data_IF_896649254662
#
_entry.id   IF_896649254662
#
_cell.length_a   1.000
_cell.length_b   1.000
_cell.length_c   1.000
_cell.angle_alpha   90.00
_cell.angle_beta   90.00
_cell.angle_gamma   90.00
#
_symmetry.space_group_name_H-M   'P 1'
#
loop_
_entity.id
_entity.type
_entity.pdbx_description
1 polymer ?
#
# COMPACT_ATOMS: atom_id res chain seq x y z
N UNK A 1 21.98 -35.30 -50.75
CA UNK A 1 20.01 -35.95 -50.70
C UNK A 1 20.14 -36.61 -49.71
N UNK A 2 19.29 -36.41 -48.52
CA UNK A 2 18.51 -37.82 -47.42
C UNK A 2 19.40 -37.80 -46.49
N UNK A 3 18.27 -37.12 -45.42
CA UNK A 3 17.92 -37.45 -43.79
C UNK A 3 18.88 -38.53 -42.90
N UNK A 4 18.50 -38.30 -42.37
CA UNK A 4 18.60 -39.26 -40.58
C UNK A 4 19.08 -38.27 -39.75
N UNK A 5 18.83 -38.11 -38.48
CA UNK A 5 17.86 -38.28 -37.30
C UNK A 5 17.79 -37.42 -36.68
N UNK A 6 16.71 -37.06 -36.16
CA UNK A 6 16.43 -35.69 -34.54
C UNK A 6 15.96 -36.75 -33.60
N UNK A 7 17.14 -37.18 -32.18
CA UNK A 7 16.54 -37.71 -31.22
C UNK A 7 16.62 -36.56 -30.38
N UNK A 8 15.59 -36.32 -28.99
CA UNK A 8 15.71 -36.23 -27.78
C UNK A 8 16.50 -35.48 -26.83
N UNK A 9 15.44 -34.09 -26.37
CA UNK A 9 15.30 -34.05 -24.98
C UNK A 9 16.15 -33.29 -23.98
N UNK A 10 15.96 -32.65 -23.13
CA UNK A 10 16.60 -31.97 -22.15
C UNK A 10 17.36 -30.58 -22.23
N UNK A 11 17.30 -29.42 -21.85
CA UNK A 11 16.20 -29.26 -20.61
C UNK A 11 17.51 -28.03 -19.90
N UNK A 12 17.14 -27.04 -20.14
CA UNK A 12 18.55 -25.96 -19.04
C UNK A 12 17.19 -24.60 -18.66
N UNK A 13 17.17 -24.88 -17.34
CA UNK A 13 16.71 -23.62 -17.09
C UNK A 13 17.65 -22.54 -16.69
N UNK A 14 17.48 -21.79 -17.65
CA UNK A 14 18.57 -20.41 -17.44
C UNK A 14 18.27 -19.68 -15.90
N UNK A 15 18.81 -19.48 -15.17
CA UNK A 15 19.04 -19.04 -13.90
C UNK A 15 19.36 -17.50 -13.97
N UNK A 16 18.72 -16.59 -13.86
CA UNK A 16 19.52 -15.08 -14.53
C UNK A 16 19.30 -14.66 -12.85
N UNK A 17 20.38 -14.39 -12.29
CA UNK A 17 21.34 -13.64 -11.12
C UNK A 17 22.11 -13.00 -12.04
N UNK A 18 21.73 -11.63 -12.16
CA UNK A 18 22.92 -10.40 -11.51
C UNK A 18 22.67 -9.40 -12.10
N UNK A 19 22.59 -7.96 -11.03
CA UNK A 19 23.34 -6.51 -11.05
C UNK A 19 22.68 -5.75 -12.23
N UNK A 20 22.66 -4.90 -11.46
CA UNK A 20 22.49 -3.38 -12.03
C UNK A 20 22.44 -2.26 -11.08
N UNK A 21 24.04 -1.85 -10.57
CA UNK A 21 24.54 -1.24 -9.51
C UNK A 21 23.69 0.25 -10.43
N UNK A 22 22.95 1.06 -9.97
CA UNK A 22 22.72 2.51 -10.18
C UNK A 22 22.56 3.35 -9.70
N UNK A 23 23.23 4.64 -9.67
CA UNK A 23 23.69 5.79 -8.52
C UNK A 23 22.29 6.51 -7.99
N UNK A 24 22.05 6.13 -6.80
CA UNK A 24 20.98 6.80 -6.39
C UNK A 24 21.28 8.39 -5.87
N UNK A 25 20.77 9.09 -6.14
CA UNK A 25 20.50 10.49 -5.39
C UNK A 25 19.67 10.42 -4.91
N UNK A 26 19.89 11.04 -3.65
CA UNK A 26 19.37 10.94 -2.17
C UNK A 26 17.83 11.52 -2.22
N UNK A 27 17.05 10.04 -2.17
CA UNK A 27 15.82 9.91 -2.32
C UNK A 27 15.35 9.80 -0.77
N UNK A 28 13.95 10.75 -0.17
CA UNK A 28 14.05 10.52 0.97
C UNK A 28 12.87 9.35 1.10
N UNK A 29 12.69 8.28 0.01
CA UNK A 29 11.90 7.63 0.32
C UNK A 29 12.33 6.07 1.20
N UNK A 30 11.90 5.96 2.62
CA UNK A 30 12.47 4.64 2.91
C UNK A 30 12.34 3.33 1.93
N UNK A 31 12.90 2.16 2.13
CA UNK A 31 13.96 1.36 1.30
C UNK A 31 12.56 0.26 1.12
N UNK A 32 11.41 0.37 1.12
CA UNK A 32 10.65 -0.64 1.14
C UNK A 32 9.77 -0.60 -0.48
N UNK A 33 9.67 0.75 -1.19
CA UNK A 33 8.74 0.70 -2.37
C UNK A 33 9.28 0.11 -3.06
N UNK A 34 10.72 -0.02 -3.55
CA UNK A 34 10.74 -0.70 -4.80
C UNK A 34 10.44 -2.59 -4.53
N UNK A 35 10.64 -3.12 -3.59
CA UNK A 35 10.80 -4.32 -2.84
C UNK A 35 9.37 -4.65 -3.05
N UNK A 36 8.44 -3.61 -2.40
CA UNK A 36 6.92 -3.49 -2.52
C UNK A 36 5.87 -3.30 -4.20
N UNK A 37 6.62 -2.96 -4.65
CA UNK A 37 6.30 -3.02 -6.70
C UNK A 37 6.44 -4.75 -7.13
N UNK A 38 7.47 -4.68 -6.79
CA UNK A 38 7.98 -6.39 -7.08
C UNK A 38 7.46 -7.53 -6.13
N UNK A 39 6.92 -7.90 -5.48
CA UNK A 39 6.50 -8.32 -4.42
C UNK A 39 4.75 -8.58 -4.91
N UNK A 40 4.21 -7.12 -4.75
CA UNK A 40 2.80 -7.35 -4.78
C UNK A 40 2.56 -7.34 -6.40
N UNK A 41 3.10 -6.84 -7.23
CA UNK A 41 3.50 -7.58 -8.65
C UNK A 41 3.61 -8.79 -8.80
N UNK A 42 4.66 -9.48 -7.91
CA UNK A 42 4.97 -10.94 -8.36
C UNK A 42 3.12 -11.52 -8.24
N UNK A 43 2.73 -11.65 -6.66
CA UNK A 43 1.53 -12.13 -6.07
C UNK A 43 0.00 -11.61 -7.29
N UNK A 44 0.34 -10.77 -7.84
CA UNK A 44 -0.88 -10.22 -8.55
C UNK A 44 -0.31 -10.83 -10.18
N UNK A 45 0.38 -11.09 -10.69
CA UNK A 45 0.93 -11.47 -11.29
C UNK A 45 0.81 -13.27 -11.93
N UNK A 46 0.96 -13.32 -10.54
CA UNK A 46 0.92 -14.93 -10.52
C UNK A 46 -0.50 -15.51 -10.58
N UNK A 47 -1.58 -14.55 -10.15
CA UNK A 47 -3.05 -14.90 -9.48
C UNK A 47 -3.40 -14.49 -11.61
N UNK A 48 -2.84 -13.96 -12.11
CA UNK A 48 -3.09 -13.56 -13.53
C UNK A 48 -2.46 -14.52 -14.68
N UNK A 49 -1.35 -14.90 -14.24
CA UNK A 49 -0.71 -16.10 -14.63
C UNK A 49 -1.47 -16.73 -14.79
N UNK A 50 -2.02 -17.24 -13.40
CA UNK A 50 -2.61 -18.71 -13.58
C UNK A 50 -4.01 -19.30 -14.38
N UNK A 51 -4.33 -17.70 -14.27
CA UNK A 51 -5.91 -17.33 -14.94
C UNK A 51 -5.56 -17.62 -16.45
N UNK A 52 -4.17 -16.60 -16.96
CA UNK A 52 -4.19 -17.13 -18.26
C UNK A 52 -3.75 -18.36 -18.64
N UNK A 53 -2.98 -19.35 -17.92
CA UNK A 53 -3.18 -20.15 -18.41
C UNK A 53 -3.84 -21.24 -18.22
N UNK A 54 -5.29 -21.15 -17.82
CA UNK A 54 -6.33 -21.39 -17.77
C UNK A 54 -7.21 -21.24 -18.96
N UNK A 55 -7.19 -20.08 -19.63
CA UNK A 55 -7.89 -19.63 -20.48
C UNK A 55 -7.18 -20.35 -21.84
N UNK A 56 -6.10 -20.57 -21.47
CA UNK A 56 -5.00 -20.73 -22.97
C UNK A 56 -5.02 -22.38 -23.59
N UNK A 57 -5.70 -23.13 -22.21
CA UNK A 57 -5.88 -24.56 -21.98
C UNK A 57 -6.89 -24.64 -23.17
N UNK A 58 -7.98 -23.98 -22.30
CA UNK A 58 -9.38 -23.97 -22.95
C UNK A 58 -9.17 -23.84 -24.51
N UNK A 59 -8.66 -23.73 -25.44
CA UNK A 59 -8.69 -22.66 -26.51
C UNK A 59 -7.98 -23.57 -27.48
N UNK A 60 -7.21 -24.68 -26.89
CA UNK A 60 -6.58 -25.68 -28.09
C UNK A 60 -7.40 -26.67 -28.78
N UNK A 61 -7.59 -26.77 -29.65
CA UNK A 61 -8.50 -27.90 -30.24
C UNK A 61 -7.66 -29.00 -30.78
N UNK A 62 -6.88 -29.41 -30.40
CA UNK A 62 -5.91 -30.93 -30.22
C UNK A 62 -5.51 -31.55 -29.24
N UNK A 63 -5.54 -30.44 -28.22
CA UNK A 63 -5.32 -31.24 -26.85
C UNK A 63 -6.55 -31.91 -25.54
N UNK A 64 -5.88 -32.94 -25.20
CA UNK A 64 -6.70 -33.73 -24.51
C UNK A 64 -7.32 -32.75 -23.08
N UNK A 65 -7.41 -31.63 -23.42
CA UNK A 65 -8.23 -31.14 -21.94
C UNK A 65 -6.78 -31.38 -20.90
N UNK A 66 -6.62 -30.76 -19.81
CA UNK A 66 -6.02 -30.81 -18.37
C UNK A 66 -6.50 -31.85 -18.04
N UNK A 67 -5.59 -32.74 -17.40
CA UNK A 67 -6.08 -33.82 -16.64
C UNK A 67 -6.53 -33.09 -15.30
N UNK A 68 -7.06 -34.19 -14.46
CA UNK A 68 -7.55 -33.96 -13.10
C UNK A 68 -6.47 -33.29 -12.19
N UNK A 69 -5.68 -34.03 -12.14
CA UNK A 69 -4.82 -33.53 -11.46
C UNK A 69 -4.01 -32.12 -11.62
N UNK A 70 -3.75 -31.95 -12.66
CA UNK A 70 -3.35 -30.44 -13.20
C UNK A 70 -4.17 -29.09 -12.72
N UNK A 71 -5.60 -29.80 -13.37
CA UNK A 71 -6.30 -28.62 -12.57
C UNK A 71 -6.51 -28.54 -11.20
N UNK A 72 -6.35 -29.44 -10.41
CA UNK A 72 -6.25 -29.78 -8.92
C UNK A 72 -5.13 -28.92 -8.35
N UNK A 73 -3.59 -28.98 -8.93
CA UNK A 73 -2.42 -28.12 -8.94
C UNK A 73 -2.73 -26.62 -9.27
N UNK A 74 -3.71 -26.36 -10.19
CA UNK A 74 -4.11 -25.15 -10.08
C UNK A 74 -4.88 -24.27 -9.26
N UNK A 75 -5.71 -24.77 -8.85
CA UNK A 75 -6.74 -24.43 -8.05
C UNK A 75 -5.99 -23.89 -6.34
N UNK A 76 -5.43 -25.47 -6.43
CA UNK A 76 -4.61 -25.25 -4.67
C UNK A 76 -3.86 -24.01 -4.65
N UNK A 77 -3.15 -23.63 -6.00
CA UNK A 77 -1.68 -22.05 -6.04
C UNK A 77 -2.94 -21.05 -6.14
N UNK A 78 -4.11 -21.21 -6.72
CA UNK A 78 -4.69 -20.14 -6.85
C UNK A 78 -5.29 -19.89 -5.48
N UNK A 79 -5.86 -21.03 -4.61
CA UNK A 79 -6.20 -21.09 -2.82
C UNK A 79 -5.11 -20.35 -2.21
N UNK A 80 -3.59 -21.26 -2.20
CA UNK A 80 -2.67 -20.31 -1.77
C UNK A 80 -2.40 -18.85 -1.83
N UNK A 81 -2.78 -18.25 -3.06
CA UNK A 81 -1.78 -16.55 -3.54
C UNK A 81 -3.27 -16.36 -2.93
N UNK A 82 -4.87 -16.38 -2.98
CA UNK A 82 -6.05 -15.67 -2.44
C UNK A 82 -5.76 -15.34 -1.32
N UNK A 83 -5.46 -16.70 -0.19
CA UNK A 83 -5.36 -17.10 1.22
C UNK A 83 -4.37 -16.14 1.36
N UNK A 84 -2.86 -16.39 1.01
CA UNK A 84 -1.89 -15.18 1.53
C UNK A 84 -2.66 -13.22 1.24
N UNK A 85 -2.93 -13.00 0.11
CA UNK A 85 -3.62 -11.85 0.12
C UNK A 85 -4.51 -11.26 0.74
N UNK A 86 -5.67 -12.38 1.11
CA UNK A 86 -6.65 -12.62 2.32
C UNK A 86 -5.92 -12.01 3.48
N UNK A 87 -4.99 -12.75 4.06
CA UNK A 87 -3.82 -12.20 5.04
C UNK A 87 -3.30 -11.12 4.97
N UNK A 88 -2.79 -10.74 3.93
CA UNK A 88 -1.88 -9.03 4.05
C UNK A 88 -3.12 -8.16 4.12
N UNK A 89 -4.46 -8.68 3.32
CA UNK A 89 -5.59 -7.59 3.38
C UNK A 89 -6.04 -7.35 4.91
N UNK A 90 -6.24 -8.39 5.90
CA UNK A 90 -6.32 -8.70 7.39
C UNK A 90 -5.78 -7.64 8.20
N UNK A 91 -4.38 -7.82 7.78
CA UNK A 91 -3.24 -7.69 8.63
C UNK A 91 -3.29 -5.98 8.97
N UNK A 92 -2.93 -5.50 10.15
CA UNK A 92 -3.17 -4.19 10.52
C UNK A 92 -1.96 -3.36 9.94
N UNK A 93 -2.14 -2.47 8.85
CA UNK A 93 -0.79 -1.91 9.21
C UNK A 93 -0.99 -0.47 9.45
N UNK A 94 -1.10 0.30 10.10
CA UNK A 94 -0.78 0.97 11.13
C UNK A 94 0.19 2.38 10.69
N UNK A 95 -0.42 3.66 10.71
CA UNK A 95 -0.48 4.48 10.20
C UNK A 95 -0.19 5.58 11.30
N UNK A 96 0.39 6.64 11.40
CA UNK A 96 0.19 7.93 12.29
C UNK A 96 0.66 8.87 11.75
N UNK A 97 -0.05 9.97 12.11
CA UNK A 97 -0.53 11.23 11.52
C UNK A 97 0.19 12.04 12.92
N UNK A 98 1.49 12.89 12.89
CA UNK A 98 1.78 13.51 14.09
C UNK A 98 1.83 14.74 13.67
N UNK A 99 2.23 15.50 14.83
CA UNK A 99 2.85 17.19 14.36
C UNK A 99 3.15 18.17 15.43
N UNK A 100 4.49 18.82 14.47
CA UNK A 100 5.02 19.52 15.88
C UNK A 100 4.78 20.64 15.68
N UNK A 101 4.34 21.25 16.54
CA UNK A 101 3.40 22.49 17.42
C UNK A 101 4.14 23.91 17.02
N UNK A 102 5.65 23.48 17.79
CA UNK A 102 6.57 24.93 17.45
C UNK A 102 7.45 24.53 15.96
N UNK A 103 7.61 23.57 15.00
CA UNK A 103 8.68 24.00 14.29
C UNK A 103 7.71 23.77 12.71
N UNK A 104 6.08 23.58 13.15
CA UNK A 104 5.20 24.04 12.26
C UNK A 104 5.34 22.87 10.87
N UNK A 105 5.05 21.42 11.57
CA UNK A 105 5.04 20.44 10.25
C UNK A 105 3.93 19.23 11.05
N UNK A 106 3.76 18.85 9.86
CA UNK A 106 3.21 17.08 10.09
C UNK A 106 4.54 16.44 9.71
N UNK A 107 4.27 14.86 10.30
CA UNK A 107 5.07 14.12 10.36
C UNK A 107 3.75 12.74 10.19
N UNK A 108 4.46 11.58 9.62
CA UNK A 108 4.07 10.24 9.62
C UNK A 108 4.92 9.55 8.94
N UNK A 109 4.30 8.34 10.08
CA UNK A 109 5.32 7.01 9.50
C UNK A 109 4.06 6.06 9.49
N UNK A 110 4.01 5.05 8.07
CA UNK A 110 2.87 3.84 8.42
C UNK A 110 3.33 2.97 7.65
N UNK A 111 2.38 1.87 8.00
CA UNK A 111 3.00 0.29 7.15
C UNK A 111 3.49 -0.30 8.33
N UNK A 112 3.28 -0.20 9.17
CA UNK A 112 3.66 -1.35 10.93
C UNK A 112 2.93 -1.82 11.23
N UNK A 113 2.62 -3.45 11.64
CA UNK A 113 2.23 -3.96 11.98
C UNK A 113 1.94 -3.88 13.31
N UNK A 114 2.17 -2.98 14.13
CA UNK A 114 2.10 -2.89 15.55
C UNK A 114 1.55 -1.02 15.09
N UNK A 115 0.68 -0.51 15.96
CA UNK A 115 0.32 0.80 16.58
C UNK A 115 1.34 1.81 17.65
N UNK A 116 1.99 0.91 18.37
CA UNK A 116 2.89 1.22 19.18
C UNK A 116 4.45 1.82 18.24
N UNK A 117 4.64 0.91 17.81
CA UNK A 117 5.89 0.89 16.85
C UNK A 117 5.41 1.81 15.62
N UNK A 118 4.72 1.96 15.06
CA UNK A 118 4.01 3.39 14.14
C UNK A 118 4.21 4.42 14.44
N UNK A 119 3.24 4.78 16.43
CA UNK A 119 3.86 6.02 17.39
C UNK A 119 5.25 6.73 17.42
N UNK A 120 6.00 5.50 17.85
CA UNK A 120 7.36 5.54 18.00
C UNK A 120 8.14 5.93 16.82
N UNK A 121 8.06 5.37 15.67
CA UNK A 121 8.90 5.59 14.31
C UNK A 121 8.31 7.52 13.48
N UNK A 122 6.91 7.65 14.33
CA UNK A 122 6.48 9.14 13.88
C UNK A 122 6.91 9.94 14.98
N UNK A 123 7.23 9.62 16.07
CA UNK A 123 7.76 10.55 17.33
C UNK A 123 9.23 11.04 17.08
N UNK A 124 9.79 9.64 16.67
CA UNK A 124 11.22 10.07 16.20
C UNK A 124 11.56 11.17 15.01
N UNK A 125 10.72 11.61 14.02
CA UNK A 125 10.67 13.13 13.33
C UNK A 125 10.62 14.20 13.96
N UNK A 126 10.00 14.07 15.50
CA UNK A 126 9.61 15.37 15.99
C UNK A 126 11.43 16.36 16.14
N UNK A 127 10.75 17.52 16.19
CA UNK A 127 12.45 18.96 15.97
C UNK A 127 12.04 19.31 17.48
N UNK A 128 11.01 19.14 18.26
CA UNK A 128 10.77 19.95 19.40
C UNK A 128 9.96 19.17 20.41
N UNK A 129 9.97 19.87 21.68
CA UNK A 129 8.96 19.15 22.88
C UNK A 129 7.29 19.06 22.48
N UNK A 130 6.99 19.55 22.06
CA UNK A 130 5.93 20.19 21.64
C UNK A 130 5.42 19.39 20.06
N UNK A 131 5.36 17.87 20.31
CA UNK A 131 5.09 17.25 19.36
C UNK A 131 4.17 16.32 19.59
N UNK A 132 3.47 15.93 19.26
CA UNK A 132 1.97 14.94 19.74
C UNK A 132 1.63 13.90 18.28
N UNK A 133 0.70 13.13 18.35
CA UNK A 133 -0.07 12.29 17.55
C UNK A 133 -1.41 12.50 17.22
N UNK A 134 -1.79 12.77 16.31
CA UNK A 134 -2.89 13.87 15.58
C UNK A 134 -3.88 12.58 15.36
N UNK A 135 -3.75 12.17 15.01
CA UNK A 135 -4.38 10.25 14.45
C UNK A 135 -3.17 9.15 13.86
N UNK A 136 -4.31 8.14 14.37
CA UNK A 136 -3.22 6.68 14.34
C UNK A 136 -4.94 5.51 14.12
N UNK A 137 -4.19 4.84 13.09
CA UNK A 137 -5.49 4.33 11.91
C UNK A 137 -4.60 3.27 10.77
N UNK A 138 -5.13 1.94 10.78
CA UNK A 138 -4.94 0.61 9.88
C UNK A 138 -5.95 0.71 8.70
N UNK A 139 -5.10 -0.08 7.76
CA UNK A 139 -5.83 -0.15 6.31
C UNK A 139 -6.59 0.83 6.12
N UNK A 140 -6.78 1.63 5.98
CA UNK A 140 -7.64 3.20 5.52
C UNK A 140 -6.68 4.43 5.22
N UNK A 141 -7.00 5.64 4.62
CA UNK A 141 -6.88 6.82 4.36
C UNK A 141 -7.36 8.13 5.66
N UNK A 142 -6.48 8.39 5.81
CA UNK A 142 -6.80 9.52 7.37
C UNK A 142 -6.53 10.56 5.89
N UNK A 143 -8.04 11.97 6.21
CA UNK A 143 -7.77 13.16 5.91
C UNK A 143 -7.58 14.27 6.30
N UNK A 144 -6.61 15.23 6.07
CA UNK A 144 -6.93 16.23 6.79
C UNK A 144 -7.71 17.61 6.77
N UNK A 145 -8.34 18.36 7.41
CA UNK A 145 -9.26 19.42 7.82
C UNK A 145 -9.09 20.24 8.97
N UNK A 146 -8.48 21.46 8.30
CA UNK A 146 -8.14 22.07 9.39
C UNK A 146 -9.26 23.15 9.66
N UNK A 147 -9.62 23.60 11.11
CA UNK A 147 -10.70 24.75 11.31
C UNK A 147 -10.47 26.26 11.33
N UNK A 148 -8.83 26.26 10.90
CA UNK A 148 -8.41 27.24 10.37
C UNK A 148 -7.39 28.24 9.22
N UNK A 149 -6.68 28.54 8.65
CA UNK A 149 -5.59 28.36 7.98
C UNK A 149 -4.16 27.94 9.04
N UNK A 150 -4.06 28.53 10.27
CA UNK A 150 -2.87 28.49 11.16
C UNK A 150 -3.09 27.45 12.09
N UNK A 151 -3.49 26.42 11.93
CA UNK A 151 -3.92 25.68 13.15
C UNK A 151 -2.90 25.35 14.39
N UNK A 152 -3.19 26.28 15.52
CA UNK A 152 -1.81 26.22 16.68
C UNK A 152 -2.82 25.21 18.09
N UNK A 153 -3.60 24.37 17.95
CA UNK A 153 -3.85 22.97 18.84
C UNK A 153 -4.19 21.89 17.97
N UNK A 154 -4.36 20.66 18.64
CA UNK A 154 -5.17 19.30 18.26
C UNK A 154 -6.57 20.29 17.76
N UNK A 155 -7.19 20.78 18.50
CA UNK A 155 -8.53 21.15 18.57
C UNK A 155 -8.84 21.65 17.22
N UNK A 156 -7.93 22.06 16.16
CA UNK A 156 -7.81 22.99 15.05
C UNK A 156 -8.31 22.29 14.35
N UNK A 157 -7.90 20.86 13.99
CA UNK A 157 -7.53 20.00 13.37
C UNK A 157 -8.11 18.43 13.28
N UNK A 158 -9.34 18.56 12.17
CA UNK A 158 -10.14 16.98 12.11
C UNK A 158 -9.24 16.32 11.44
N UNK A 159 -9.35 15.26 11.40
CA UNK A 159 -8.97 13.49 10.72
C UNK A 159 -10.19 12.73 10.67
N UNK A 160 -10.72 13.19 8.99
CA UNK A 160 -11.56 11.72 8.92
C UNK A 160 -10.64 10.38 8.31
N UNK A 161 -11.56 9.18 8.62
CA UNK A 161 -10.53 7.88 8.37
C UNK A 161 -11.77 7.39 7.67
N UNK A 162 -11.33 6.58 6.50
CA UNK A 162 -12.07 5.65 5.89
C UNK A 162 -11.13 4.60 4.88
N UNK A 163 -11.71 3.51 4.43
CA UNK A 163 -10.47 2.79 3.53
C UNK A 163 -10.54 3.45 2.13
N UNK A 164 -12.05 4.72 2.27
CA UNK A 164 -12.12 5.16 1.00
C UNK A 164 -11.40 7.09 1.19
N UNK A 165 -10.48 7.47 0.60
CA UNK A 165 -10.20 8.45 0.93
C UNK A 165 -11.03 9.89 0.58
N UNK A 166 -12.42 9.51 -0.28
CA UNK A 166 -13.84 10.93 -0.33
C UNK A 166 -14.14 10.34 0.87
N UNK A 167 -15.05 9.17 1.17
CA UNK A 167 -15.04 8.98 2.51
C UNK A 167 -14.73 9.61 3.87
N UNK A 168 -13.16 9.14 4.02
CA UNK A 168 -12.36 10.07 4.91
C UNK A 168 -12.76 12.01 4.52
N UNK A 169 -12.28 12.07 3.73
CA UNK A 169 -12.45 13.75 3.31
C UNK A 169 -13.93 14.50 3.89
N UNK A 170 -15.10 13.61 3.70
CA UNK A 170 -16.20 14.15 3.84
C UNK A 170 -16.08 13.71 4.85
N UNK A 171 -16.17 13.32 5.54
CA UNK A 171 -16.04 12.47 7.37
C UNK A 171 -15.46 14.09 7.91
N UNK A 172 -14.08 14.05 7.47
CA UNK A 172 -13.85 14.91 8.55
C UNK A 172 -13.93 16.35 8.04
N UNK A 173 -14.51 17.15 7.09
CA UNK A 173 -14.97 18.00 6.55
C UNK A 173 -16.17 18.22 7.54
N UNK A 174 -17.28 17.51 7.76
CA UNK A 174 -19.05 16.92 8.55
C UNK A 174 -18.85 17.28 9.96
N UNK A 175 -16.54 16.82 10.28
CA UNK A 175 -16.62 16.82 11.79
C UNK A 175 -16.07 18.39 12.32
N UNK A 176 -15.73 19.17 11.45
CA UNK A 176 -15.07 20.27 11.44
C UNK A 176 -16.46 20.95 11.34
N UNK A 177 -17.49 21.34 10.26
CA UNK A 177 -18.86 22.14 10.08
C UNK A 177 -19.11 21.87 11.20
N UNK A 178 -19.51 20.80 11.81
CA UNK A 178 -20.25 20.17 13.29
C UNK A 178 -19.72 21.37 14.63
N UNK A 179 -18.86 21.30 14.87
CA UNK A 179 -18.23 22.45 15.53
C UNK A 179 -18.00 23.67 15.11
N UNK A 180 -17.76 24.63 14.08
CA UNK A 180 -17.62 25.67 13.51
C UNK A 180 -18.38 26.15 12.78
N UNK A 181 -19.52 25.58 11.95
CA UNK A 181 -20.44 25.74 11.39
C UNK A 181 -19.83 25.44 9.75
N UNK A 182 -20.38 25.83 9.07
CA UNK A 182 -20.30 25.89 7.37
C UNK A 182 -19.82 27.40 7.10
N UNK A 183 -18.61 27.71 6.63
CA UNK A 183 -18.33 28.95 6.70
C UNK A 183 -17.20 28.92 5.46
N UNK A 184 -17.11 30.04 4.83
CA UNK A 184 -15.61 30.30 3.91
C UNK A 184 -14.55 30.56 4.63
N UNK A 185 -14.38 30.45 5.66
CA UNK A 185 -13.55 30.86 6.27
C UNK A 185 -13.05 30.16 7.05
N UNK A 186 -13.57 29.05 7.21
CA UNK A 186 -13.33 27.26 8.10
C UNK A 186 -13.13 26.28 7.32
N UNK A 187 -12.88 25.36 7.95
CA UNK A 187 -12.67 24.21 7.72
C UNK A 187 -12.20 23.88 6.46
N UNK A 188 -10.73 23.59 6.07
CA UNK A 188 -10.34 23.69 4.88
C UNK A 188 -9.32 22.27 4.69
N UNK A 189 -9.09 21.73 4.01
CA UNK A 189 -8.44 20.52 3.39
C UNK A 189 -7.03 20.93 3.47
N UNK A 190 -6.31 20.19 4.14
CA UNK A 190 -5.02 20.03 3.85
C UNK A 190 -3.80 20.17 2.07
N UNK A 191 -3.46 20.18 2.19
CA UNK A 191 -2.39 20.68 1.20
C UNK A 191 -1.42 20.23 0.82
N UNK A 192 -1.51 19.29 2.06
CA UNK A 192 -0.03 18.13 2.26
C UNK A 192 -0.38 17.23 1.10
N UNK A 193 0.77 17.21 0.25
CA UNK A 193 0.86 16.27 -0.51
C UNK A 193 1.68 14.73 0.08
N UNK A 194 0.45 14.14 -0.55
CA UNK A 194 1.23 11.98 -0.22
C UNK A 194 1.19 11.68 -2.02
N UNK A 195 1.59 10.56 -1.50
CA UNK A 195 1.86 9.49 -2.80
C UNK A 195 0.24 9.23 -3.40
N UNK A 196 -0.90 9.79 -2.53
CA UNK A 196 -2.33 9.44 -2.37
C UNK A 196 -3.30 10.67 -2.99
N UNK A 197 -2.37 11.67 -3.54
CA UNK A 197 -3.43 13.09 -3.72
C UNK A 197 -2.77 13.70 -2.39
N UNK A 198 -3.89 13.80 -1.51
CA UNK A 198 -3.58 14.64 -0.03
C UNK A 198 -4.29 13.89 0.99
N UNK A 199 -4.26 12.38 1.01
CA UNK A 199 -4.80 11.42 1.28
C UNK A 199 -3.58 10.38 2.21
N UNK A 200 -3.27 10.50 3.83
CA UNK A 200 -2.22 9.42 4.44
C UNK A 200 -3.36 8.13 4.26
N UNK A 201 -2.61 7.46 3.39
CA UNK A 201 -3.04 5.78 3.49
C UNK A 201 -2.27 4.87 4.01
N UNK A 202 -2.47 4.17 4.59
CA UNK A 202 -1.77 2.56 4.82
C UNK A 202 -2.72 1.27 4.63
N UNK A 203 -2.16 0.02 4.37
CA UNK A 203 -2.53 -1.04 4.01
C UNK A 203 -1.89 -1.63 2.79
N UNK A 204 -2.31 -2.74 2.47
CA UNK A 204 -1.82 -4.06 1.39
C UNK A 204 -2.06 -2.98 0.84
N UNK A 205 -3.28 -3.07 0.00
CA UNK A 205 -4.12 -2.06 -1.29
C UNK A 205 -3.16 -0.49 -1.34
N UNK A 206 -2.69 -0.10 -0.31
CA UNK A 206 -2.29 1.19 -0.89
C UNK A 206 -0.19 1.34 -0.62
N UNK A 207 -0.01 -0.35 -0.78
CA UNK A 207 1.56 -0.64 -1.14
C UNK A 207 2.42 0.22 0.10
N UNK A 208 2.03 -0.21 1.63
CA UNK A 208 2.14 0.80 2.94
C UNK A 208 1.78 -0.14 4.13
N UNK A 209 2.79 -1.56 4.17
CA UNK A 209 2.26 -2.17 4.81
C UNK A 209 3.82 -3.69 5.43
N UNK A 210 5.07 -3.18 5.17
CA UNK A 210 5.93 -4.40 5.34
C UNK A 210 7.31 -3.86 6.20
N UNK A 211 6.85 -2.76 6.96
CA UNK A 211 7.45 -2.15 7.91
C UNK A 211 7.35 -2.58 9.61
N UNK A 212 8.42 -3.14 9.97
CA UNK A 212 8.12 -3.48 11.45
C UNK A 212 8.99 -2.87 12.43
#
# INVERSE_FOLDING_TARGET
MKQSMMNTAAGVLAAVLLGSAGLAYANPYPVGSQQWHNFNGIMQSEADRIQRERNAVRQQPTYSGPTAAEIRAWEQREAEVQAEIARFRATPYWMVIGRDWEKSGFIWSGGYESKQRAVEETLKQCRSSNCGVVAAFSNACGVIVYAVHHPKTINDIFVGVDADDRKAAEEAMRACEAVHGKREDRCFYSGIRTRNGTAFCSGYDYGIYNQK
#
